data_IF_077870365879
#
_entry.id   IF_077870365879
#
_cell.length_a   1.000
_cell.length_b   1.000
_cell.length_c   1.000
_cell.angle_alpha   90.00
_cell.angle_beta   90.00
_cell.angle_gamma   90.00
#
_symmetry.space_group_name_H-M   'P 1'
#
loop_
_entity.id
_entity.type
_entity.pdbx_description
1 polymer ?
#
# COMPACT_ATOMS: atom_id res chain seq x y z
N UNK A 1 17.78 12.69 13.85
CA UNK A 1 18.09 11.22 14.45
C UNK A 1 17.62 10.90 15.44
N UNK A 2 17.95 10.26 16.53
CA UNK A 2 18.35 10.15 17.93
C UNK A 2 16.60 10.17 18.45
N UNK A 3 15.59 11.83 19.00
CA UNK A 3 14.97 11.69 18.72
C UNK A 3 13.41 10.82 18.11
N UNK A 4 13.49 10.98 16.75
CA UNK A 4 13.23 10.15 15.69
C UNK A 4 13.43 8.44 15.51
N UNK A 5 14.03 7.79 16.17
CA UNK A 5 14.99 6.31 16.77
C UNK A 5 14.04 6.13 17.73
N UNK A 6 14.10 6.61 19.12
CA UNK A 6 13.25 6.67 20.38
C UNK A 6 11.45 6.44 19.64
N UNK A 7 11.01 7.25 18.62
CA UNK A 7 9.49 7.21 17.79
C UNK A 7 9.33 5.75 16.88
N UNK A 8 10.51 4.95 15.83
CA UNK A 8 10.56 4.34 15.56
C UNK A 8 10.05 2.63 15.74
N UNK A 9 9.85 2.48 17.48
CA UNK A 9 9.51 1.39 18.36
C UNK A 9 8.70 0.74 17.67
N UNK A 10 7.57 0.80 16.97
CA UNK A 10 6.56 0.03 17.01
C UNK A 10 6.59 -0.74 15.71
N UNK A 11 5.63 -2.05 15.64
CA UNK A 11 5.93 -2.86 14.76
C UNK A 11 4.75 -1.73 13.90
N UNK A 12 4.61 -1.75 12.79
CA UNK A 12 3.34 -1.05 11.55
C UNK A 12 2.65 -2.20 10.73
N UNK A 13 1.52 -2.26 10.66
CA UNK A 13 0.81 -2.79 9.40
C UNK A 13 0.01 -2.44 8.52
N UNK A 14 0.46 -2.51 6.77
CA UNK A 14 -1.13 -1.75 6.08
C UNK A 14 -1.06 -2.72 5.27
N UNK A 15 -1.54 -2.61 3.66
CA UNK A 15 -1.92 -3.61 3.11
C UNK A 15 -0.88 -2.65 2.01
N UNK A 16 -0.34 -3.46 0.69
CA UNK A 16 0.34 -3.10 -0.29
C UNK A 16 -0.34 -4.06 -2.06
N UNK A 17 -0.01 -3.46 -3.03
CA UNK A 17 -0.18 -4.27 -4.28
C UNK A 17 1.08 -4.06 -5.21
N UNK A 18 1.38 -5.17 -5.98
CA UNK A 18 2.31 -5.20 -7.42
C UNK A 18 1.86 -4.07 -8.32
N UNK A 19 2.78 -3.46 -8.68
CA UNK A 19 2.43 -2.21 -9.92
C UNK A 19 4.02 -2.59 -10.83
N UNK A 20 4.52 -2.95 -10.58
CA UNK A 20 5.77 -3.75 -11.23
C UNK A 20 6.17 -5.01 -10.95
N UNK A 21 6.99 -5.88 -12.21
CA UNK A 21 7.50 -6.76 -12.30
C UNK A 21 8.90 -6.75 -13.10
N UNK A 22 9.99 -6.73 -12.39
CA UNK A 22 11.41 -6.98 -13.29
C UNK A 22 11.93 -8.10 -13.05
N UNK A 23 13.16 -8.53 -13.59
CA UNK A 23 14.00 -9.46 -13.39
C UNK A 23 14.27 -10.15 -12.32
N UNK A 24 13.57 -10.70 -12.05
CA UNK A 24 13.49 -11.48 -10.40
C UNK A 24 13.00 -11.09 -8.88
N UNK A 25 12.37 -9.88 -9.51
CA UNK A 25 11.87 -8.89 -8.13
C UNK A 25 10.33 -8.09 -8.98
N UNK A 26 9.85 -7.80 -8.07
CA UNK A 26 8.31 -7.03 -8.00
C UNK A 26 8.60 -5.85 -6.96
N UNK A 27 7.95 -5.00 -7.78
CA UNK A 27 7.60 -3.69 -7.77
C UNK A 27 6.23 -3.62 -6.77
N UNK A 28 6.20 -2.62 -5.56
CA UNK A 28 5.05 -2.81 -5.31
C UNK A 28 4.93 -1.70 -5.01
N UNK A 29 3.05 -0.92 -4.42
CA UNK A 29 2.62 0.12 -3.65
C UNK A 29 1.86 0.29 -2.64
N UNK A 30 1.89 1.36 -1.61
CA UNK A 30 1.54 1.32 -0.33
C UNK A 30 1.54 2.76 -0.16
N UNK A 31 1.09 2.92 0.99
CA UNK A 31 0.77 4.12 1.95
C UNK A 31 2.19 4.52 2.62
N UNK A 32 2.90 5.88 2.69
CA UNK A 32 3.99 6.54 3.50
C UNK A 32 3.38 6.67 4.90
N UNK A 33 2.58 7.02 5.63
CA UNK A 33 1.91 7.21 6.86
C UNK A 33 2.47 5.82 7.62
N UNK A 34 2.36 4.87 7.00
CA UNK A 34 3.27 3.65 7.70
C UNK A 34 4.22 3.83 8.39
N UNK A 35 5.06 4.82 8.20
CA UNK A 35 6.28 5.23 8.84
C UNK A 35 5.50 5.95 10.37
N UNK A 36 4.18 6.56 9.87
CA UNK A 36 3.57 7.24 11.61
C UNK A 36 4.28 7.96 11.89
N UNK A 37 4.48 7.74 13.15
CA UNK A 37 5.67 8.87 13.94
C UNK A 37 6.68 9.62 14.05
N UNK A 38 7.57 9.51 12.56
CA UNK A 38 8.67 9.95 11.73
C UNK A 38 8.25 11.06 10.77
N UNK A 39 6.50 10.77 10.17
CA UNK A 39 6.34 11.11 8.78
C UNK A 39 5.70 12.47 8.90
N UNK A 40 6.58 13.43 8.22
CA UNK A 40 6.23 14.97 7.97
C UNK A 40 6.26 15.23 6.53
N UNK A 41 5.55 15.57 5.73
CA UNK A 41 5.75 16.43 4.35
C UNK A 41 6.80 17.39 4.88
N UNK A 42 6.55 18.33 5.41
CA UNK A 42 7.84 19.50 6.06
C UNK A 42 8.62 18.85 6.38
N UNK A 43 9.24 18.25 6.86
CA UNK A 43 10.11 17.36 7.50
C UNK A 43 10.65 16.25 6.43
N UNK A 44 10.77 15.67 5.08
CA UNK A 44 10.71 14.81 4.74
C UNK A 44 11.82 13.69 4.84
N UNK A 45 11.96 12.15 4.79
CA UNK A 45 12.65 11.21 4.75
C UNK A 45 13.60 10.78 3.95
N UNK A 46 14.45 11.17 3.44
CA UNK A 46 15.43 10.55 2.29
C UNK A 46 15.14 8.89 2.56
N UNK A 47 15.29 8.33 1.44
CA UNK A 47 15.44 7.35 1.46
C UNK A 47 16.37 6.38 2.55
N UNK A 48 17.87 7.31 2.40
CA UNK A 48 19.04 6.30 3.14
C UNK A 48 18.22 6.77 4.71
N UNK A 49 17.32 7.55 5.07
CA UNK A 49 17.09 7.82 6.59
C UNK A 49 16.22 6.60 6.79
N UNK A 50 15.10 6.21 6.00
CA UNK A 50 14.10 5.72 6.49
C UNK A 50 15.12 3.55 6.32
N UNK A 51 15.81 3.38 5.71
CA UNK A 51 17.02 2.63 5.54
C UNK A 51 17.04 2.24 7.07
N UNK A 52 17.88 3.42 7.54
CA UNK A 52 18.75 3.42 9.02
C UNK A 52 17.66 3.18 9.88
N UNK A 53 16.30 3.63 9.62
CA UNK A 53 15.59 3.68 10.90
C UNK A 53 14.40 2.01 11.55
N UNK A 54 14.23 1.81 10.35
CA UNK A 54 13.39 0.83 10.08
C UNK A 54 14.01 -0.52 8.86
N UNK A 55 13.39 -1.91 9.32
CA UNK A 55 13.52 -2.71 8.78
C UNK A 55 11.82 -3.43 8.40
N UNK A 56 11.56 -2.81 7.67
CA UNK A 56 10.41 -3.51 7.26
C UNK A 56 9.74 -5.10 6.56
N UNK A 57 8.50 -5.45 6.25
CA UNK A 57 8.90 -6.99 5.56
C UNK A 57 7.57 -7.02 4.94
N UNK A 58 7.76 -8.10 3.88
CA UNK A 58 6.61 -8.10 2.78
C UNK A 58 5.85 -9.49 3.36
N UNK A 59 4.81 -9.71 2.89
CA UNK A 59 4.08 -11.56 2.72
C UNK A 59 2.88 -11.30 1.52
N UNK A 60 3.04 -12.60 0.93
CA UNK A 60 2.18 -12.54 -0.12
C UNK A 60 0.72 -12.84 0.54
N UNK A 61 -0.62 -13.19 0.06
CA UNK A 61 -1.40 -14.08 0.15
C UNK A 61 -1.20 -15.22 0.20
N UNK A 62 -0.87 -16.11 -0.62
CA UNK A 62 -0.22 -17.24 -0.77
C UNK A 62 0.34 -17.71 0.40
N UNK A 63 1.36 -17.15 1.14
CA UNK A 63 1.46 -17.50 2.76
C UNK A 63 1.11 -17.28 3.76
N UNK A 64 0.67 -15.94 4.02
CA UNK A 64 -0.27 -15.64 4.63
C UNK A 64 -1.72 -16.89 4.84
N UNK A 65 -2.13 -17.01 3.81
CA UNK A 65 -3.27 -18.16 3.93
C UNK A 65 -2.34 -19.59 4.42
N UNK A 66 -1.38 -19.68 3.84
CA UNK A 66 -0.68 -20.95 4.51
C UNK A 66 -0.10 -20.95 5.90
N UNK A 67 0.23 -20.16 6.55
CA UNK A 67 0.21 -19.96 7.74
C UNK A 67 -0.83 -19.84 8.79
N UNK A 68 -1.98 -19.06 8.06
CA UNK A 68 -3.92 -19.16 8.99
C UNK A 68 -4.42 -20.85 8.57
N UNK A 69 -4.23 -21.31 7.70
CA UNK A 69 -4.68 -22.73 7.43
C UNK A 69 -4.07 -23.50 8.65
N UNK A 70 -2.75 -23.12 9.46
CA UNK A 70 -2.08 -24.14 10.48
C UNK A 70 -1.18 -24.86 9.19
N UNK A 71 -0.81 -24.76 8.45
CA UNK A 71 0.52 -25.53 7.24
C UNK A 71 1.73 -25.04 7.66
N UNK A 72 2.12 -24.04 8.80
CA UNK A 72 3.26 -23.26 8.95
C UNK A 72 3.40 -23.01 9.98
N UNK A 73 4.13 -23.04 10.84
CA UNK A 73 4.06 -22.41 12.63
C UNK A 73 4.47 -20.88 12.85
N UNK A 74 5.52 -20.38 11.81
CA UNK A 74 5.96 -19.23 11.99
C UNK A 74 4.85 -18.27 10.61
N UNK A 75 4.62 -16.69 10.73
CA UNK A 75 4.71 -15.79 9.83
C UNK A 75 5.39 -15.39 9.46
N UNK A 76 6.82 -15.93 8.36
CA UNK A 76 8.19 -15.82 7.81
C UNK A 76 7.69 -14.09 7.14
N UNK A 77 8.46 -13.82 6.61
CA UNK A 77 8.15 -12.42 5.55
C UNK A 77 9.44 -12.13 5.09
N UNK A 78 9.23 -12.00 3.64
CA UNK A 78 10.45 -11.42 2.67
C UNK A 78 11.36 -10.25 2.91
N UNK A 79 12.15 -9.77 3.04
CA UNK A 79 13.27 -8.56 2.87
C UNK A 79 12.90 -8.01 1.57
N UNK A 80 12.80 -6.67 1.91
CA UNK A 80 12.74 -5.79 1.12
C UNK A 80 13.84 -4.75 1.49
N UNK A 81 14.12 -3.83 0.33
CA UNK A 81 15.10 -2.44 0.93
C UNK A 81 13.80 -1.37 1.01
N UNK A 82 14.56 -0.02 0.15
CA UNK A 82 13.10 1.18 0.37
C UNK A 82 13.99 1.64 -0.74
N UNK A 83 13.00 1.91 -2.12
CA UNK A 83 12.74 2.41 -3.66
C UNK A 83 12.49 4.62 -3.08
N UNK A 84 11.37 4.51 -3.13
CA UNK A 84 10.97 5.90 -3.01
C UNK A 84 9.62 6.65 -2.01
N UNK A 85 9.45 7.45 -1.76
CA UNK A 85 8.57 8.31 -0.91
C UNK A 85 8.49 9.37 -1.34
N UNK A 86 6.96 9.40 -0.69
CA UNK A 86 6.37 10.94 -1.37
C UNK A 86 5.70 11.05 -0.38
N UNK A 87 6.53 12.41 0.98
CA UNK A 87 6.02 12.89 2.08
C UNK A 87 4.58 13.62 2.09
N UNK A 88 4.37 14.29 0.78
CA UNK A 88 3.24 15.16 0.56
C UNK A 88 1.88 14.13 -0.25
N UNK A 89 2.05 13.18 -1.06
CA UNK A 89 1.23 12.16 -1.60
C UNK A 89 0.71 11.02 -1.26
N UNK A 90 1.75 10.96 0.18
CA UNK A 90 1.26 9.59 1.29
C UNK A 90 1.97 8.32 0.36
N UNK A 91 2.69 8.36 -0.49
CA UNK A 91 3.41 7.17 -1.57
C UNK A 91 4.68 6.90 -0.99
N UNK A 92 4.50 5.44 -0.92
CA UNK A 92 5.64 4.71 -0.54
C UNK A 92 5.45 3.51 -1.55
N UNK A 93 6.69 3.38 -2.43
CA UNK A 93 7.19 2.74 -3.54
C UNK A 93 8.11 1.44 -2.72
N UNK A 94 7.69 0.01 -3.16
CA UNK A 94 8.14 -1.28 -2.31
C UNK A 94 8.95 -2.46 -3.50
N UNK A 95 9.64 -2.69 -3.51
CA UNK A 95 10.27 -4.49 -3.63
C UNK A 95 10.63 -5.65 -3.43
N UNK A 96 10.66 -6.30 -3.75
CA UNK A 96 11.08 -7.97 -2.85
C UNK A 96 11.53 -8.40 -4.43
N UNK A 97 12.45 -9.38 -4.11
CA UNK A 97 13.01 -10.25 -5.22
C UNK A 97 12.39 -11.54 -4.36
N UNK A 98 11.76 -11.99 -5.78
CA UNK A 98 10.93 -12.91 -6.17
C UNK A 98 11.44 -14.20 -5.54
N UNK A 99 12.22 -14.72 -4.94
CA UNK A 99 13.12 -15.65 -4.85
C UNK A 99 13.02 -16.25 -3.04
N UNK A 100 13.07 -15.01 -2.54
CA UNK A 100 12.52 -14.68 -0.96
C UNK A 100 11.29 -15.25 -0.46
N UNK A 101 10.08 -14.55 -1.30
CA UNK A 101 8.61 -14.85 -1.59
C UNK A 101 8.73 -16.65 -0.82
N UNK A 102 8.94 -17.08 0.15
CA UNK A 102 9.45 -18.39 0.58
C UNK A 102 7.69 -19.38 1.14
N UNK A 103 7.99 -20.67 0.72
CA UNK A 103 7.03 -21.65 1.39
C UNK A 103 7.29 -22.03 2.34
N UNK A 104 6.25 -23.04 3.18
CA UNK A 104 6.88 -24.01 4.45
C UNK A 104 7.86 -24.38 3.90
N UNK A 105 8.29 -24.96 2.79
CA UNK A 105 9.73 -25.65 2.63
C UNK A 105 10.46 -24.82 2.29
N UNK A 106 10.56 -23.47 2.52
CA UNK A 106 11.37 -22.00 2.45
C UNK A 106 11.82 -22.49 0.79
N UNK A 107 11.22 -22.87 -0.37
CA UNK A 107 11.35 -23.07 -1.74
C UNK A 107 10.40 -22.00 -2.07
N UNK A 108 10.74 -20.73 -3.17
CA UNK A 108 9.51 -19.77 -3.40
C UNK A 108 8.74 -20.16 -3.21
N UNK A 109 7.63 -19.11 -3.49
CA UNK A 109 6.35 -19.26 -3.95
C UNK A 109 5.90 -18.98 -5.02
N UNK A 110 5.63 -20.70 -5.87
CA UNK A 110 5.41 -20.51 -7.34
C UNK A 110 4.30 -20.46 -7.87
N UNK A 111 3.25 -19.17 -6.95
CA UNK A 111 2.24 -18.65 -7.69
C UNK A 111 2.50 -17.28 -8.53
N UNK A 112 2.18 -16.97 -9.29
CA UNK A 112 2.27 -15.75 -10.26
C UNK A 112 1.93 -14.60 -9.66
N UNK A 113 2.86 -13.79 -9.11
CA UNK A 113 2.57 -12.17 -8.87
C UNK A 113 2.56 -11.35 -9.29
N UNK A 114 1.51 -11.46 -10.11
CA UNK A 114 0.96 -10.19 -11.40
C UNK A 114 0.71 -9.13 -10.98
N UNK A 115 1.52 -8.47 -11.77
CA UNK A 115 0.99 -6.65 -11.52
C UNK A 115 -0.29 -5.96 -11.98
N UNK A 116 -0.78 -5.20 -10.70
CA UNK A 116 -2.09 -4.57 -11.45
C UNK A 116 -1.82 -3.51 -12.44
N UNK A 117 -2.79 -3.55 -12.94
CA UNK A 117 -2.82 -2.44 -14.15
C UNK A 117 -3.17 -0.78 -13.52
N UNK A 118 -3.21 0.32 -13.93
CA UNK A 118 -3.54 1.20 -13.25
C UNK A 118 -4.44 1.75 -14.75
N UNK A 119 -5.44 2.10 -14.43
CA UNK A 119 -7.07 2.27 -15.10
C UNK A 119 -6.96 3.26 -15.99
N UNK A 120 -6.72 2.85 -17.55
CA UNK A 120 -7.00 4.04 -18.71
C UNK A 120 -8.18 5.25 -18.34
N UNK A 121 -9.00 5.17 -17.52
CA UNK A 121 -10.39 5.49 -17.33
C UNK A 121 -10.04 6.74 -15.80
N UNK A 122 -11.02 7.82 -16.13
CA UNK A 122 -10.70 8.52 -14.41
C UNK A 122 -11.91 7.92 -14.04
N UNK A 123 -12.13 7.73 -12.92
CA UNK A 123 -13.05 6.94 -11.87
C UNK A 123 -14.41 8.36 -12.31
N UNK A 124 -16.00 7.59 -12.63
CA UNK A 124 -16.85 8.40 -12.48
C UNK A 124 -17.84 8.18 -11.48
N UNK A 125 -18.51 9.15 -11.07
CA UNK A 125 -19.56 9.48 -9.66
C UNK A 125 -20.43 8.06 -10.02
N UNK A 126 -20.80 7.45 -8.83
CA UNK A 126 -21.61 6.35 -8.63
C UNK A 126 -21.24 4.85 -9.09
N UNK A 127 -19.43 5.15 -9.65
CA UNK A 127 -19.31 3.82 -10.56
C UNK A 127 -18.77 2.98 -9.44
N UNK A 128 -18.99 1.43 -9.45
CA UNK A 128 -18.94 0.35 -8.71
C UNK A 128 -17.28 0.17 -8.50
N UNK A 129 -17.23 -0.08 -7.33
CA UNK A 129 -15.60 -0.15 -7.11
C UNK A 129 -15.16 -1.33 -6.20
N UNK A 130 -14.33 -1.85 -6.06
CA UNK A 130 -13.87 -3.20 -5.03
C UNK A 130 -12.29 -2.81 -4.80
N UNK A 131 -12.36 -3.02 -2.87
CA UNK A 131 -11.24 -3.10 -2.50
C UNK A 131 -11.25 -4.32 -1.88
N UNK A 132 -9.65 -4.45 -2.08
CA UNK A 132 -8.98 -5.39 -1.36
C UNK A 132 -8.11 -5.88 -0.50
N UNK A 133 -8.03 -6.31 0.98
CA UNK A 133 -7.09 -5.40 1.60
C UNK A 133 -6.82 -6.95 2.82
N UNK A 134 -5.61 -6.41 3.61
CA UNK A 134 -5.01 -7.36 4.22
C UNK A 134 -5.56 -7.10 5.68
N UNK A 135 -6.15 -6.61 6.53
CA UNK A 135 -6.24 -5.97 8.00
C UNK A 135 -5.02 -6.52 9.03
N UNK A 136 -4.36 -5.84 10.35
CA UNK A 136 -3.68 -6.87 10.75
C UNK A 136 -4.21 -8.00 11.61
N UNK A 137 -3.34 -8.86 11.27
CA UNK A 137 -3.39 -10.61 11.48
C UNK A 137 -4.94 -10.70 11.60
N UNK A 138 -5.96 -10.60 10.64
CA UNK A 138 -6.80 -10.89 10.08
C UNK A 138 -6.45 -11.20 8.40
N UNK A 139 -7.89 -12.17 8.09
CA UNK A 139 -7.75 -13.12 6.79
C UNK A 139 -7.96 -11.74 5.88
N UNK A 140 -7.51 -11.84 4.11
CA UNK A 140 -8.15 -10.91 3.35
C UNK A 140 -9.40 -10.35 3.56
N UNK A 141 -9.99 -9.37 3.26
CA UNK A 141 -11.06 -8.61 3.27
C UNK A 141 -10.85 -8.26 1.98
N UNK A 142 -12.67 -8.48 1.62
CA UNK A 142 -13.28 -7.95 0.34
C UNK A 142 -14.41 -6.43 0.88
N UNK A 143 -14.07 -5.61 0.37
CA UNK A 143 -15.51 -4.75 0.09
C UNK A 143 -15.83 -4.23 -1.41
N UNK A 144 -17.24 -3.80 -1.47
CA UNK A 144 -17.53 -3.21 -2.69
C UNK A 144 -18.20 -1.99 -2.12
N UNK A 145 -18.47 -0.84 -3.27
CA UNK A 145 -18.44 0.56 -2.66
C UNK A 145 -19.25 1.18 -4.15
N UNK A 146 -19.41 2.29 -4.10
CA UNK A 146 -19.73 3.31 -4.77
C UNK A 146 -18.47 4.26 -5.07
N UNK A 147 -17.82 4.96 -6.00
CA UNK A 147 -17.43 6.26 -5.57
C UNK A 147 -18.89 7.55 -5.47
N UNK A 148 -18.50 8.11 -4.31
CA UNK A 148 -18.97 9.32 -3.40
C UNK A 148 -18.65 10.92 -4.48
N UNK A 149 -17.10 10.78 -4.38
CA UNK A 149 -16.43 12.18 -4.91
C UNK A 149 -15.39 11.79 -5.82
N UNK A 150 -15.57 12.27 -6.41
CA UNK A 150 -13.78 11.75 -8.13
C UNK A 150 -12.15 12.75 -7.97
N UNK A 151 -12.72 13.57 -6.67
CA UNK A 151 -11.38 14.75 -6.38
C UNK A 151 -11.54 15.62 -5.80
N UNK A 152 -11.61 15.30 -4.07
CA UNK A 152 -11.79 15.94 -2.76
C UNK A 152 -10.23 16.52 -3.05
N UNK A 153 -10.15 17.95 -2.64
CA UNK A 153 -8.60 17.94 -2.01
C UNK A 153 -8.42 17.25 -0.70
N UNK A 154 -7.09 17.18 0.03
CA UNK A 154 -6.89 16.84 1.26
C UNK A 154 -7.72 17.76 2.15
N UNK A 155 -7.86 19.03 2.05
CA UNK A 155 -8.35 19.84 2.56
C UNK A 155 -9.95 19.93 2.67
N UNK A 156 -10.19 19.44 2.00
CA UNK A 156 -12.08 19.52 1.72
C UNK A 156 -12.42 18.18 2.78
N UNK A 157 -11.78 16.93 3.46
CA UNK A 157 -11.93 15.73 4.12
C UNK A 157 -11.07 15.87 5.49
N UNK A 158 -10.31 16.90 5.80
CA UNK A 158 -9.65 16.94 7.03
C UNK A 158 -9.79 18.04 7.61
N UNK A 159 -10.27 18.61 9.05
CA UNK A 159 -9.93 19.52 9.85
C UNK A 159 -8.83 20.10 9.89
N UNK A 160 -7.33 19.14 9.65
CA UNK A 160 -6.10 18.99 10.48
C UNK A 160 -5.03 18.43 8.86
N UNK A 161 -3.87 19.34 8.71
CA UNK A 161 -3.11 18.79 8.10
C UNK A 161 -1.83 18.93 8.59
N UNK A 162 -1.69 18.10 9.85
CA UNK A 162 -0.08 17.91 10.80
C UNK A 162 0.74 17.71 9.81
N UNK A 163 0.65 16.89 8.88
CA UNK A 163 1.52 15.93 8.37
C UNK A 163 1.68 16.64 7.09
N UNK A 164 0.93 17.83 6.15
CA UNK A 164 1.55 18.59 5.08
C UNK A 164 1.43 18.18 4.07
N UNK A 165 0.01 16.80 3.95
CA UNK A 165 -0.32 16.73 2.60
C UNK A 165 -0.73 17.54 1.62
N UNK A 166 -0.64 17.21 0.21
CA UNK A 166 -1.04 18.62 -0.92
C UNK A 166 -1.92 17.68 -1.99
N UNK A 167 -2.18 16.56 -1.60
CA UNK A 167 -2.81 15.01 -2.90
C UNK A 167 -4.46 15.16 -2.89
N UNK A 168 -4.79 15.29 -3.88
CA UNK A 168 -6.20 15.05 -4.35
C UNK A 168 -6.94 13.28 -4.25
N UNK A 169 -7.86 13.18 -3.42
CA UNK A 169 -8.36 11.97 -3.08
C UNK A 169 -9.84 11.60 -3.52
N UNK A 170 -9.75 10.08 -3.59
CA UNK A 170 -11.42 9.79 -4.27
C UNK A 170 -12.21 9.06 -2.88
N UNK A 171 -13.26 10.09 -2.56
CA UNK A 171 -14.22 9.36 -1.47
C UNK A 171 -14.91 8.54 -2.15
N UNK A 172 -15.00 7.20 -1.50
CA UNK A 172 -15.89 6.04 -1.96
C UNK A 172 -16.90 5.59 -0.36
N UNK A 173 -18.20 5.60 -0.81
CA UNK A 173 -18.94 4.90 0.12
C UNK A 173 -18.72 3.48 0.13
N UNK A 174 -17.28 3.27 1.33
CA UNK A 174 -16.74 1.82 1.55
C UNK A 174 -16.45 1.94 3.09
N UNK A 175 -16.69 1.27 3.99
CA UNK A 175 -16.04 1.00 5.70
C UNK A 175 -15.11 0.16 5.50
N UNK A 176 -13.49 0.40 5.85
CA UNK A 176 -12.65 -0.61 6.44
C UNK A 176 -12.12 -0.88 7.41
N UNK A 177 -11.58 -1.70 7.68
CA UNK A 177 -11.45 -1.73 8.91
C UNK A 177 -9.37 -1.30 8.86
N UNK A 178 -9.37 -1.26 10.14
CA UNK A 178 -8.28 -0.17 10.50
C UNK A 178 -6.92 -1.15 10.04
N UNK A 179 -5.89 -0.54 9.47
CA UNK A 179 -4.42 -0.97 8.82
C UNK A 179 -4.99 -1.58 7.81
N UNK A 180 -6.04 -1.67 6.54
CA UNK A 180 -6.18 -1.54 5.08
C UNK A 180 -5.64 -0.44 4.63
N UNK A 181 -4.66 0.34 5.12
CA UNK A 181 -3.73 1.77 4.18
C UNK A 181 -2.94 1.08 3.34
N UNK A 182 -3.28 1.79 2.31
CA UNK A 182 -2.26 1.02 1.24
C UNK A 182 -3.15 0.10 0.00
N UNK A 183 -4.09 -0.23 0.60
CA UNK A 183 -5.04 -1.36 -0.55
C UNK A 183 -5.20 -0.63 -1.88
N UNK A 184 -5.32 -1.50 -3.13
CA UNK A 184 -5.41 -0.52 -4.12
C UNK A 184 -7.49 -0.64 -4.22
N UNK A 185 -8.13 0.63 -4.73
CA UNK A 185 -9.06 0.62 -4.83
C UNK A 185 -9.20 0.08 -6.79
N UNK A 186 -10.22 -1.16 -7.16
CA UNK A 186 -10.23 -1.45 -8.07
C UNK A 186 -11.35 -0.99 -8.58
N UNK A 187 -11.20 -0.63 -10.06
CA UNK A 187 -12.83 -0.37 -10.96
C UNK A 187 -13.06 -1.94 -11.85
N UNK A 188 -14.19 -1.96 -12.18
CA UNK A 188 -14.59 -3.34 -13.03
C UNK A 188 -13.78 -3.81 -13.33
N UNK A 189 -13.04 -3.50 -14.16
CA UNK A 189 -11.68 -4.27 -15.14
C UNK A 189 -10.81 -4.91 -14.12
N UNK A 190 -11.01 -4.55 -12.86
CA UNK A 190 -10.05 -4.94 -12.03
C UNK A 190 -8.40 -4.22 -11.65
N UNK A 191 -8.64 -2.89 -12.82
CA UNK A 191 -7.70 -2.23 -13.03
C UNK A 191 -7.66 -0.98 -11.75
N UNK A 192 -6.16 -1.04 -10.72
CA UNK A 192 -6.15 0.18 -10.12
C UNK A 192 -6.78 1.75 -10.26
N UNK A 193 -7.58 2.33 -9.41
CA UNK A 193 -7.83 4.10 -9.88
C UNK A 193 -7.14 4.82 -8.43
N UNK A 194 -6.96 4.09 -7.57
CA UNK A 194 -6.65 4.54 -6.39
C UNK A 194 -6.01 3.66 -5.40
N UNK A 195 -5.68 4.33 -4.30
CA UNK A 195 -4.21 3.56 -2.94
C UNK A 195 -5.45 4.24 -1.60
N UNK A 196 -5.87 3.13 -0.58
CA UNK A 196 -6.95 3.82 0.38
C UNK A 196 -5.64 4.47 1.65
N UNK A 197 -5.85 5.89 1.45
CA UNK A 197 -5.24 6.33 2.61
C UNK A 197 -5.76 6.14 3.88
N UNK A 198 -7.02 6.65 3.94
CA UNK A 198 -7.70 6.25 5.48
C UNK A 198 -9.31 5.96 5.39
N UNK A 199 -9.58 5.00 6.35
CA UNK A 199 -11.24 4.78 6.66
C UNK A 199 -11.63 6.37 7.29
N UNK A 200 -12.65 7.07 6.51
CA UNK A 200 -13.29 8.32 6.81
C UNK A 200 -14.51 8.03 8.72
N UNK A 201 -13.93 9.13 9.09
CA UNK A 201 -15.13 9.03 10.18
C UNK A 201 -16.80 8.67 9.75
N UNK A 202 -16.95 7.78 9.35
CA UNK A 202 -18.28 7.51 9.28
C UNK A 202 -18.32 5.67 7.78
N UNK A 203 -19.44 6.40 7.16
CA UNK A 203 -18.86 5.17 5.96
C UNK A 203 -18.61 4.94 4.86
N UNK A 204 -17.62 5.95 4.90
CA UNK A 204 -17.06 6.34 3.80
C UNK A 204 -15.33 6.31 3.64
N UNK A 205 -14.71 5.84 2.76
CA UNK A 205 -12.99 5.96 2.68
C UNK A 205 -12.90 6.92 1.45
N UNK A 206 -11.20 7.43 1.73
CA UNK A 206 -10.61 8.21 0.98
C UNK A 206 -9.11 7.80 0.78
N UNK A 207 -9.16 7.71 -0.64
CA UNK A 207 -7.93 7.23 -1.42
C UNK A 207 -7.02 7.81 -2.04
N UNK A 208 -5.89 7.92 -2.43
CA UNK A 208 -5.00 8.55 -2.95
C UNK A 208 -4.99 8.38 -4.47
N UNK A 209 -5.27 9.68 -5.02
CA UNK A 209 -6.07 9.55 -6.44
C UNK A 209 -5.37 9.42 -7.71
N UNK A 210 -5.23 8.11 -8.53
CA UNK A 210 -4.75 8.04 -9.97
C UNK A 210 -3.51 8.75 -10.89
N UNK A 211 -4.23 10.01 -10.61
CA UNK A 211 -3.77 11.30 -10.99
C UNK A 211 -2.42 11.62 -10.08
N UNK A 212 -2.75 11.70 -9.12
CA UNK A 212 -1.02 11.85 -7.86
C UNK A 212 0.09 10.89 -8.14
N UNK A 213 -0.82 9.44 -8.46
CA UNK A 213 0.19 8.03 -7.65
C UNK A 213 0.91 8.67 -9.76
N UNK A 214 0.00 8.88 -10.78
CA UNK A 214 0.98 8.79 -12.08
C UNK A 214 2.26 9.83 -12.29
N UNK A 215 1.43 11.50 -11.44
CA UNK A 215 2.45 12.31 -11.44
C UNK A 215 3.83 12.08 -11.11
N UNK A 216 4.01 11.05 -10.22
CA UNK A 216 5.48 10.49 -9.22
C UNK A 216 5.77 9.68 -10.11
N UNK A 217 5.21 8.29 -9.74
CA UNK A 217 5.83 7.21 -11.00
C UNK A 217 6.10 7.23 -12.44
N UNK A 218 5.36 8.09 -13.30
CA UNK A 218 5.49 8.27 -14.37
C UNK A 218 7.06 8.93 -14.74
N UNK A 219 7.49 8.89 -14.12
CA UNK A 219 9.63 8.90 -14.65
C UNK A 219 10.30 8.75 -14.43
N UNK A 220 10.14 6.99 -14.14
CA UNK A 220 10.77 6.22 -13.77
C UNK A 220 10.38 4.75 -14.25
N UNK A 221 11.47 4.33 -15.20
CA UNK A 221 11.43 3.09 -15.13
C UNK A 221 12.35 2.43 -14.29
N UNK A 222 11.64 1.18 -13.46
CA UNK A 222 11.85 0.35 -12.35
C UNK A 222 12.55 0.99 -11.47
N UNK A 223 13.44 -0.17 -9.97
CA UNK A 223 13.76 -0.50 -9.49
C UNK A 223 14.24 0.16 -7.77
N UNK A 224 13.88 -0.74 -7.29
CA UNK A 224 14.52 -0.88 -5.94
C UNK A 224 14.60 -0.08 -4.65
N UNK A 225 13.49 -0.33 -3.47
CA UNK A 225 12.92 -1.74 -2.68
C UNK A 225 11.79 -1.24 -1.66
N UNK A 226 10.92 -0.88 -1.36
CA UNK A 226 9.98 -0.91 0.31
C UNK A 226 9.31 -1.72 0.54
N UNK A 227 8.82 -1.70 1.50
CA UNK A 227 7.95 -3.51 2.03
C UNK A 227 6.58 -2.77 3.13
N UNK A 228 5.61 -3.48 2.75
CA UNK A 228 4.31 -3.50 3.46
C UNK A 228 3.70 -5.04 3.62
N UNK A 229 2.35 -5.79 4.10
CA UNK A 229 2.07 -6.63 3.86
C UNK A 229 0.99 -6.75 2.65
N UNK A 230 0.52 -7.79 2.21
CA UNK A 230 -0.76 -8.04 1.06
C UNK A 230 -0.35 -7.86 -0.67
N UNK A 231 0.04 -9.54 -1.22
CA UNK A 231 0.08 -9.07 -2.47
C UNK A 231 -0.70 -9.46 -3.04
N UNK A 232 -1.69 -8.03 -3.78
CA UNK A 232 -2.60 -9.03 -4.56
C UNK A 232 -2.43 -9.56 -5.52
N UNK A 233 -2.63 -10.74 -6.08
CA UNK A 233 -2.89 -11.48 -7.40
C UNK A 233 -4.16 -11.51 -7.83
N UNK A 234 -4.33 -10.81 -9.53
CA UNK A 234 -5.32 -11.57 -10.06
C UNK A 234 -5.31 -13.39 -10.42
N UNK A 235 -6.40 -13.62 -10.95
CA UNK A 235 -6.45 -15.28 -10.32
C UNK A 235 -6.19 -15.86 -12.20
#
# INVERSE_FOLDING_TARGET
MAAREELSKTVQCATCFVVAQNDGGLDLLTCAHTLQHVYRARVPLSVAQIHQMFQPAVICDHQENTYRSGLREDREYAPATVLHVDCKKDLLLLHVRQDLISDKTKQPCQFPHRPLVPSTHLPDPLETVVIVSWPPYMNRATAKGQISHQSRSYEDVSETNEYGYDMNLIEVDISVANGCSGAPLLDCDTNYIGLLHAAGLGCYSCFVSLSEIRAKLGKQKASTSFHVLGVLTPP
#
